data_IF_958399840168
#
_entry.id   IF_958399840168
#
_cell.length_a   1.000
_cell.length_b   1.000
_cell.length_c   1.000
_cell.angle_alpha   90.00
_cell.angle_beta   90.00
_cell.angle_gamma   90.00
#
_symmetry.space_group_name_H-M   'P 1'
#
loop_
_entity.id
_entity.type
_entity.pdbx_description
1 polymer ?
#
# COMPACT_ATOMS: atom_id res chain seq x y z
N UNK A 1 -22.56 4.88 7.31
CA UNK A 1 -21.36 4.30 7.69
C UNK A 1 -20.33 5.38 7.70
N UNK A 2 -19.06 5.41 8.22
CA UNK A 2 -17.95 5.74 8.21
C UNK A 2 -16.74 5.70 7.47
N UNK A 3 -16.48 6.40 7.03
CA UNK A 3 -15.23 6.41 6.18
C UNK A 3 -14.03 7.43 6.45
N UNK A 4 -12.68 7.01 6.47
CA UNK A 4 -11.81 7.53 6.55
C UNK A 4 -10.86 8.31 5.92
N UNK A 5 -10.50 8.86 5.11
CA UNK A 5 -9.36 9.76 4.06
C UNK A 5 -8.24 9.46 4.73
N UNK A 6 -7.22 9.25 4.21
CA UNK A 6 -5.54 9.74 4.89
C UNK A 6 -5.34 11.17 4.00
N UNK A 7 -4.94 11.65 4.75
CA UNK A 7 -4.24 13.33 4.15
C UNK A 7 -3.14 13.30 4.67
N UNK A 8 -2.17 12.73 5.65
CA UNK A 8 -0.78 13.10 6.23
C UNK A 8 0.05 13.03 4.99
N UNK A 9 1.52 13.77 5.58
CA UNK A 9 2.04 14.01 4.36
C UNK A 9 3.13 12.83 3.78
N UNK A 10 3.12 10.97 4.27
CA UNK A 10 3.06 10.41 4.11
C UNK A 10 2.21 9.67 2.42
N UNK A 11 0.89 10.47 2.34
CA UNK A 11 0.30 9.79 1.45
C UNK A 11 0.01 10.99 0.55
N UNK A 12 0.16 12.21 1.04
CA UNK A 12 -0.31 12.96 0.04
C UNK A 12 1.53 13.50 -0.88
N UNK A 13 2.76 13.21 -0.17
CA UNK A 13 3.65 13.35 -0.98
C UNK A 13 3.83 12.60 -2.63
N UNK A 14 2.50 12.32 -3.24
CA UNK A 14 2.86 11.74 -4.11
C UNK A 14 2.11 13.05 -5.74
N UNK A 15 1.95 12.26 -6.77
CA UNK A 15 1.53 13.29 -7.66
C UNK A 15 0.37 13.92 -7.49
N UNK A 16 -0.12 15.14 -8.30
CA UNK A 16 -0.98 15.61 -7.91
C UNK A 16 -2.22 14.61 -8.41
N UNK A 17 -2.24 14.70 -9.90
CA UNK A 17 -3.08 13.72 -10.30
C UNK A 17 -3.62 12.57 -9.16
N UNK A 18 -3.03 12.12 -8.95
CA UNK A 18 -3.43 10.93 -7.47
C UNK A 18 -4.05 11.44 -6.65
N UNK A 19 -3.36 12.69 -5.48
CA UNK A 19 -4.34 13.21 -4.83
C UNK A 19 -5.31 13.76 -5.12
N UNK A 20 -5.75 14.35 -6.39
CA UNK A 20 -6.77 14.79 -7.02
C UNK A 20 -8.25 13.52 -6.94
N UNK A 21 -7.44 12.58 -7.74
CA UNK A 21 -8.14 10.87 -7.94
C UNK A 21 -8.45 10.61 -6.48
N UNK A 22 -7.72 10.45 -5.61
CA UNK A 22 -8.41 9.92 -4.02
C UNK A 22 -9.32 11.06 -3.58
N UNK A 23 -9.39 12.54 -3.79
CA UNK A 23 -10.34 13.24 -3.25
C UNK A 23 -11.40 12.82 -4.15
N UNK A 24 -11.23 12.51 -5.42
CA UNK A 24 -12.58 12.53 -6.43
C UNK A 24 -12.98 11.34 -5.94
N UNK A 25 -12.41 10.08 -5.16
CA UNK A 25 -12.70 8.57 -4.98
C UNK A 25 -13.80 8.93 -3.46
N UNK A 26 -13.00 9.65 -2.36
CA UNK A 26 -13.73 10.15 -1.31
C UNK A 26 -15.23 10.85 -1.57
N UNK A 27 -15.23 11.40 -2.28
CA UNK A 27 -16.67 11.71 -2.84
C UNK A 27 -17.65 10.70 -3.20
N UNK A 28 -17.09 10.37 -4.32
CA UNK A 28 -17.92 9.22 -4.20
C UNK A 28 -18.42 8.46 -3.22
N UNK A 29 -17.75 8.02 -2.40
CA UNK A 29 -18.69 7.61 -1.03
C UNK A 29 -19.29 8.40 -0.53
N UNK A 30 -18.83 9.66 -0.49
CA UNK A 30 -19.74 10.24 0.40
C UNK A 30 -21.12 10.98 -0.15
N UNK A 31 -20.98 10.48 -1.46
CA UNK A 31 -22.49 9.93 -2.72
C UNK A 31 -23.36 8.95 -2.50
N UNK A 32 -22.53 8.13 -1.87
CA UNK A 32 -22.92 6.59 -1.60
C UNK A 32 -23.12 6.22 -0.08
N UNK A 33 -23.69 7.78 1.03
CA UNK A 33 -24.20 7.75 2.02
C UNK A 33 -23.14 7.46 3.30
N UNK A 34 -21.59 7.28 2.96
CA UNK A 34 -20.60 7.33 3.95
C UNK A 34 -20.82 8.92 4.44
N UNK A 35 -20.00 8.62 5.73
CA UNK A 35 -19.61 10.12 6.29
C UNK A 35 -18.11 9.63 6.15
N UNK A 36 -17.31 11.06 5.42
CA UNK A 36 -15.77 10.53 5.10
C UNK A 36 -15.34 11.64 6.06
N UNK A 37 -14.28 11.35 6.73
CA UNK A 37 -13.75 12.16 7.52
C UNK A 37 -12.31 12.21 7.08
N UNK A 38 -11.12 13.54 6.91
CA UNK A 38 -9.96 13.40 6.84
C UNK A 38 -9.17 12.84 8.24
N UNK A 39 -8.32 12.02 7.98
CA UNK A 39 -7.31 11.49 9.39
C UNK A 39 -5.80 11.94 9.05
N UNK A 40 -5.50 11.41 10.06
CA UNK A 40 -3.61 11.80 10.20
C UNK A 40 -3.23 10.31 10.74
N UNK A 41 -2.28 9.74 10.07
CA UNK A 41 -2.00 8.58 10.57
C UNK A 41 -0.32 8.56 9.84
N UNK A 42 0.22 9.45 10.99
CA UNK A 42 1.77 9.22 10.28
C UNK A 42 2.45 8.40 10.91
N UNK A 43 2.03 7.48 12.33
CA UNK A 43 2.29 6.24 12.18
C UNK A 43 2.62 5.23 11.04
N UNK A 44 2.05 5.37 9.54
CA UNK A 44 2.25 4.04 8.97
C UNK A 44 3.24 4.34 8.32
N UNK A 45 3.88 5.22 8.22
CA UNK A 45 5.46 5.29 7.72
C UNK A 45 5.95 4.73 8.21
N UNK A 46 5.98 4.48 10.00
CA UNK A 46 6.55 3.58 10.34
C UNK A 46 6.69 2.11 10.12
N UNK A 47 4.61 1.75 9.99
CA UNK A 47 4.96 0.56 9.73
C UNK A 47 5.71 0.06 8.38
N UNK A 48 5.39 0.60 7.60
CA UNK A 48 5.91 0.43 6.34
C UNK A 48 7.31 0.02 6.20
N UNK A 49 8.22 1.54 7.07
CA UNK A 49 9.43 0.60 7.16
C UNK A 49 9.71 -0.67 7.61
N UNK A 50 9.03 -0.81 8.88
CA UNK A 50 9.22 -2.26 9.33
C UNK A 50 8.53 -3.46 8.96
N UNK A 51 7.93 -3.10 7.46
CA UNK A 51 7.47 -4.32 6.70
C UNK A 51 8.80 -4.39 5.72
N UNK A 52 9.35 -3.34 5.60
CA UNK A 52 10.23 -3.70 4.39
C UNK A 52 11.51 -4.17 4.79
N UNK A 53 12.19 -4.11 6.30
CA UNK A 53 13.01 -4.44 7.25
C UNK A 53 12.66 -6.06 6.83
N UNK A 54 11.61 -6.39 7.90
CA UNK A 54 11.09 -8.04 7.99
C UNK A 54 10.82 -8.80 7.04
N UNK A 55 10.35 -8.28 5.73
CA UNK A 55 10.25 -9.09 4.57
C UNK A 55 11.96 -9.09 3.64
N UNK A 56 12.66 -8.21 3.93
CA UNK A 56 13.84 -8.45 3.20
C UNK A 56 14.61 -10.00 4.13
N UNK A 57 14.87 -9.33 5.50
CA UNK A 57 15.30 -10.27 6.80
C UNK A 57 15.08 -11.87 6.84
N UNK A 58 13.21 -12.00 6.22
CA UNK A 58 12.93 -13.42 5.95
C UNK A 58 13.10 -13.69 4.82
N UNK A 59 13.02 -13.09 3.65
CA UNK A 59 13.65 -13.80 2.65
C UNK A 59 14.97 -13.88 2.03
N UNK A 60 16.09 -13.31 3.10
CA UNK A 60 16.83 -13.44 3.27
C UNK A 60 17.32 -14.85 4.29
N UNK A 61 17.03 -15.52 5.68
CA UNK A 61 16.58 -16.41 6.23
C UNK A 61 16.43 -17.38 5.33
N UNK A 62 15.42 -17.43 4.45
CA UNK A 62 14.94 -17.96 3.70
C UNK A 62 16.08 -18.94 2.41
N UNK A 63 16.60 -17.93 2.15
CA UNK A 63 17.29 -17.76 1.04
C UNK A 63 18.75 -18.44 1.70
N UNK A 64 18.97 -18.20 2.48
CA UNK A 64 20.35 -18.16 2.87
C UNK A 64 21.70 -19.06 2.26
N UNK A 65 21.46 -20.56 2.19
CA UNK A 65 22.00 -21.53 1.63
C UNK A 65 22.65 -21.26 0.35
N UNK A 66 21.27 -21.12 -0.10
CA UNK A 66 21.67 -20.44 -2.18
C UNK A 66 21.98 -19.01 -2.14
N UNK A 67 22.08 -18.18 -0.88
CA UNK A 67 22.62 -16.79 -1.27
C UNK A 67 24.19 -16.54 -0.90
N UNK A 68 24.55 -18.12 -0.22
CA UNK A 68 25.97 -18.21 -0.24
C UNK A 68 26.57 -19.51 -0.78
N UNK A 69 25.74 -20.23 -1.35
CA UNK A 69 26.51 -20.90 -2.77
C UNK A 69 26.43 -20.26 -4.20
N UNK A 70 25.03 -20.03 -4.69
CA UNK A 70 25.07 -19.73 -5.48
C UNK A 70 24.31 -17.99 -5.80
N UNK A 71 24.95 -17.31 -5.26
CA UNK A 71 24.68 -15.86 -5.28
C UNK A 71 24.71 -14.96 -6.56
N UNK A 72 25.19 -15.74 -7.94
CA UNK A 72 24.78 -15.56 -9.46
C UNK A 72 23.70 -15.78 -9.75
N UNK A 73 23.09 -16.44 -9.04
CA UNK A 73 21.60 -16.90 -9.85
C UNK A 73 20.69 -16.32 -9.67
N UNK A 74 20.85 -15.13 -8.50
CA UNK A 74 19.87 -14.29 -8.28
C UNK A 74 20.36 -13.06 -9.33
N UNK A 75 18.84 -12.09 -9.94
CA UNK A 75 19.42 -11.23 -10.32
C UNK A 75 19.96 -9.90 -9.68
N UNK A 76 20.48 -8.95 -9.54
CA UNK A 76 21.19 -8.31 -8.92
C UNK A 76 20.90 -7.39 -8.05
N UNK A 77 19.07 -6.99 -8.56
CA UNK A 77 18.66 -6.31 -7.79
C UNK A 77 17.70 -7.41 -6.85
N UNK A 78 17.34 -8.32 -6.94
CA UNK A 78 17.48 -9.16 -5.99
C UNK A 78 18.46 -9.79 -5.11
N UNK A 79 19.54 -9.78 -5.45
CA UNK A 79 20.85 -10.24 -5.11
C UNK A 79 21.09 -8.89 -3.35
N UNK A 80 21.07 -7.72 -4.22
CA UNK A 80 20.98 -6.56 -3.30
C UNK A 80 19.95 -6.49 -2.19
N UNK A 81 19.01 -6.43 -2.39
CA UNK A 81 18.27 -6.95 -1.60
C UNK A 81 17.94 -7.95 -0.44
N UNK A 82 18.68 -9.49 -0.71
CA UNK A 82 18.70 -10.74 0.43
C UNK A 82 19.84 -9.80 1.02
N UNK A 83 21.04 -9.54 0.47
CA UNK A 83 22.49 -9.15 1.24
C UNK A 83 21.77 -7.63 2.15
N UNK A 84 21.28 -7.12 2.07
CA UNK A 84 20.20 -6.29 3.03
C UNK A 84 19.75 -6.41 3.84
N UNK A 85 18.95 -7.60 3.55
CA UNK A 85 17.93 -8.53 4.53
C UNK A 85 18.96 -9.37 5.35
N UNK A 86 20.14 -9.74 5.05
CA UNK A 86 21.23 -10.45 5.41
C UNK A 86 22.01 -9.88 6.66
N UNK A 87 22.09 -8.45 6.28
CA UNK A 87 22.95 -7.28 7.11
C UNK A 87 21.84 -7.00 8.30
N UNK A 88 20.64 -7.64 8.67
CA UNK A 88 19.88 -6.51 9.65
C UNK A 88 19.92 -7.57 10.81
N UNK A 89 20.44 -6.88 12.00
CA UNK A 89 20.52 -7.58 13.51
C UNK A 89 19.69 -7.89 13.71
N UNK A 90 19.39 -9.04 14.50
CA UNK A 90 18.12 -9.84 15.92
C UNK A 90 17.93 -8.16 16.40
N UNK A 91 18.55 -7.64 16.90
CA UNK A 91 17.82 -6.08 17.54
C UNK A 91 17.01 -5.58 16.79
N UNK A 92 17.33 -5.07 15.42
CA UNK A 92 16.58 -4.82 14.19
C UNK A 92 15.15 -5.22 14.25
N UNK A 93 15.30 -6.45 13.64
CA UNK A 93 14.08 -7.95 13.44
C UNK A 93 13.44 -7.77 14.61
N UNK A 94 13.75 -7.79 16.32
CA UNK A 94 13.04 -7.88 17.25
C UNK A 94 12.47 -6.31 17.39
N UNK A 95 12.92 -5.43 16.72
CA UNK A 95 12.11 -4.11 16.88
C UNK A 95 10.72 -3.46 16.50
N UNK A 96 11.79 -4.34 14.56
CA UNK A 96 10.51 -4.57 14.01
C UNK A 96 9.31 -5.21 14.02
N UNK A 97 9.33 -6.36 14.61
CA UNK A 97 8.40 -7.44 15.16
C UNK A 97 7.35 -6.58 16.29
N UNK A 98 8.12 -5.57 17.17
CA UNK A 98 7.59 -5.04 18.10
C UNK A 98 6.55 -4.06 17.38
N UNK A 99 7.33 -3.23 16.63
CA UNK A 99 6.12 -2.27 15.63
C UNK A 99 5.23 -3.08 15.03
N UNK A 100 5.33 -4.39 14.73
CA UNK A 100 3.94 -5.07 14.21
C UNK A 100 2.96 -5.10 14.92
N UNK A 101 3.63 -5.71 16.70
CA UNK A 101 2.37 -5.92 17.08
C UNK A 101 1.83 -4.58 17.78
N UNK A 102 2.39 -3.65 17.72
CA UNK A 102 2.09 -1.94 17.98
C UNK A 102 1.33 -1.54 17.59
N UNK A 103 1.38 -1.69 16.16
CA UNK A 103 0.54 -0.87 15.13
C UNK A 103 -0.68 -1.97 14.44
N UNK A 104 -0.62 -3.01 14.68
CA UNK A 104 -2.26 -3.68 14.80
C UNK A 104 -2.65 -3.47 15.91
N UNK A 105 -2.35 -3.28 17.18
CA UNK A 105 -3.07 -2.86 18.36
C UNK A 105 -3.88 -1.29 17.90
N UNK A 106 -3.06 -0.43 17.26
CA UNK A 106 -3.27 1.09 17.03
C UNK A 106 -4.38 1.06 16.15
N UNK A 107 -4.26 0.19 14.96
CA UNK A 107 -5.05 0.21 13.70
C UNK A 107 -6.47 -0.87 14.06
N UNK A 108 -6.34 -1.74 15.39
CA UNK A 108 -7.49 -2.23 15.62
C UNK A 108 -8.25 -1.39 16.40
N UNK A 109 -7.91 -0.34 17.01
CA UNK A 109 -8.28 0.73 17.94
C UNK A 109 -8.83 1.39 16.84
N UNK A 110 -7.95 2.03 15.75
CA UNK A 110 -8.65 2.97 14.63
C UNK A 110 -10.02 2.79 14.05
N UNK A 111 -10.28 1.32 13.87
CA UNK A 111 -11.46 0.75 13.03
C UNK A 111 -12.21 0.49 13.92
N UNK A 112 -12.57 0.75 15.50
CA UNK A 112 -13.22 0.79 16.36
C UNK A 112 -14.35 2.35 16.01
N UNK A 113 -13.99 3.15 14.94
CA UNK A 113 -14.42 4.37 15.11
C UNK A 113 -14.50 4.42 13.08
N UNK A 114 -14.18 3.50 12.52
CA UNK A 114 -14.11 3.87 11.33
C UNK A 114 -14.80 2.15 10.34
N UNK A 115 -15.29 2.35 9.32
CA UNK A 115 -15.29 1.19 8.83
C UNK A 115 -14.29 0.33 7.92
N UNK A 116 -13.50 1.48 6.79
CA UNK A 116 -13.10 1.91 6.02
C UNK A 116 -12.34 2.71 5.86
N UNK A 117 -10.78 2.42 5.89
CA UNK A 117 -9.59 3.86 4.93
C UNK A 117 -9.71 3.70 3.66
N UNK A 118 -9.48 4.80 3.06
CA UNK A 118 -9.53 5.35 1.83
C UNK A 118 -7.81 5.95 1.37
N UNK A 119 -6.67 5.05 0.75
CA UNK A 119 -5.57 5.79 0.37
C UNK A 119 -5.49 5.55 -0.68
N UNK A 120 -4.19 6.40 -1.47
CA UNK A 120 -3.96 6.03 -2.82
C UNK A 120 -3.53 4.91 -2.90
N UNK A 121 -3.37 4.05 -3.94
CA UNK A 121 -2.72 2.29 -4.22
C UNK A 121 -1.12 2.84 -4.38
N UNK A 122 -0.64 3.68 -5.36
CA UNK A 122 0.83 3.89 -5.25
C UNK A 122 0.59 5.33 -5.45
N UNK A 123 1.87 6.20 -5.44
CA UNK A 123 2.38 7.36 -5.42
C UNK A 123 2.38 7.75 -6.27
N UNK A 124 2.07 7.45 -7.99
CA UNK A 124 2.43 7.90 -8.95
C UNK A 124 2.07 6.58 -10.03
N UNK A 125 1.85 7.60 -11.46
CA UNK A 125 1.17 6.41 -12.24
C UNK A 125 2.29 5.35 -12.84
N UNK A 126 2.12 4.22 -13.78
CA UNK A 126 3.25 3.29 -14.22
C UNK A 126 4.01 4.04 -14.71
N UNK A 127 5.52 4.06 -14.21
CA UNK A 127 6.70 4.34 -14.84
C UNK A 127 7.16 3.47 -16.08
N UNK A 128 7.83 4.55 -16.74
CA UNK A 128 8.31 4.35 -18.01
C UNK A 128 9.32 2.79 -17.58
N UNK A 129 9.53 1.95 -18.09
CA UNK A 129 10.55 0.51 -18.04
C UNK A 129 11.85 0.99 -18.37
N UNK A 130 12.60 0.88 -17.57
CA UNK A 130 14.05 1.29 -17.37
C UNK A 130 14.06 2.59 -16.77
N UNK A 131 13.17 3.43 -16.29
CA UNK A 131 13.46 4.90 -16.08
C UNK A 131 13.79 5.13 -15.04
N UNK A 132 14.09 4.36 -14.06
CA UNK A 132 15.00 4.23 -12.58
C UNK A 132 15.46 2.99 -12.05
N UNK A 133 16.13 3.04 -11.13
CA UNK A 133 16.51 2.19 -10.08
C UNK A 133 15.78 1.16 -9.63
N UNK A 134 15.41 -0.14 -10.09
CA UNK A 134 14.92 -1.07 -9.68
C UNK A 134 13.98 -1.45 -8.30
N UNK A 135 14.95 -1.62 -7.17
CA UNK A 135 15.45 -1.24 -5.97
C UNK A 135 14.39 -0.44 -5.19
N UNK A 136 14.84 1.06 -5.58
CA UNK A 136 14.48 2.21 -5.16
C UNK A 136 12.90 2.47 -6.01
N UNK A 137 12.48 1.81 -7.07
CA UNK A 137 11.06 2.45 -7.63
C UNK A 137 10.14 1.04 -6.77
N UNK A 138 10.93 -0.03 -6.48
CA UNK A 138 10.21 -1.33 -6.11
C UNK A 138 9.96 -0.51 -4.72
N UNK A 139 10.55 0.37 -3.48
CA UNK A 139 10.74 1.11 -1.94
C UNK A 139 9.13 1.95 -2.83
N UNK A 140 9.13 2.51 -3.45
CA UNK A 140 8.52 4.05 -3.70
C UNK A 140 6.49 3.48 -3.81
N UNK A 141 6.73 2.72 -4.86
CA UNK A 141 5.43 1.89 -5.53
C UNK A 141 4.71 1.01 -4.26
N UNK A 142 5.47 0.69 -3.39
CA UNK A 142 4.95 -0.34 -2.14
C UNK A 142 4.46 0.39 -0.91
N UNK A 143 4.83 1.87 -0.78
CA UNK A 143 5.02 2.44 0.22
C UNK A 143 3.67 2.40 0.70
N UNK A 144 2.52 2.44 0.11
CA UNK A 144 1.15 3.02 0.67
C UNK A 144 0.44 1.46 0.66
N UNK A 145 1.18 0.48 0.48
CA UNK A 145 0.70 -1.15 0.78
C UNK A 145 1.02 -2.14 1.73
N UNK A 146 2.64 -1.66 2.05
CA UNK A 146 3.56 -2.31 3.11
C UNK A 146 3.06 -2.11 4.40
N UNK A 147 2.18 -0.96 4.88
CA UNK A 147 1.44 -0.56 6.46
C UNK A 147 0.59 -1.74 6.63
N UNK A 148 -0.06 -2.25 5.59
CA UNK A 148 -1.30 -3.00 6.00
C UNK A 148 -1.06 -4.62 5.68
N UNK A 149 0.36 -4.94 4.68
CA UNK A 149 1.49 -5.95 4.91
C UNK A 149 1.67 -6.42 6.14
N UNK A 150 2.39 -5.31 6.73
CA UNK A 150 2.52 -5.35 8.26
C UNK A 150 1.67 -6.01 9.27
N UNK A 151 0.48 -4.83 9.19
CA UNK A 151 -0.87 -5.50 9.96
C UNK A 151 -1.45 -6.49 9.94
N UNK A 152 -1.65 -7.23 8.46
CA UNK A 152 -2.33 -8.50 7.90
C UNK A 152 -3.88 -7.53 7.97
N UNK A 153 -3.88 -6.40 7.30
CA UNK A 153 -5.48 -6.01 7.29
C UNK A 153 -6.00 -6.35 6.02
N UNK A 154 -6.86 -6.74 5.68
CA UNK A 154 -7.93 -6.95 4.21
C UNK A 154 -7.68 -5.50 3.73
N UNK A 155 -7.15 -5.43 2.41
CA UNK A 155 -7.01 -4.33 1.55
C UNK A 155 -7.62 -4.62 0.09
N UNK A 156 -8.44 -3.91 -0.55
CA UNK A 156 -8.37 -3.86 -2.03
C UNK A 156 -8.21 -2.82 -3.03
N UNK A 157 -7.65 -2.64 -4.20
CA UNK A 157 -7.51 -1.93 -4.66
C UNK A 157 -8.19 -1.66 -6.49
N UNK A 158 -8.82 -0.40 -6.62
CA UNK A 158 -9.60 -0.36 -7.54
C UNK A 158 -9.30 0.91 -8.34
N UNK A 159 -9.49 1.01 -9.75
CA UNK A 159 -9.31 2.13 -10.37
C UNK A 159 -10.11 3.67 -9.61
N UNK A 160 -9.33 4.36 -9.82
CA UNK A 160 -10.11 6.00 -8.83
C UNK A 160 -10.42 7.15 -10.27
N UNK A 161 -9.32 6.60 -11.78
CA UNK A 161 -9.14 7.69 -12.15
C UNK A 161 -7.64 7.35 -13.39
N UNK A 162 -7.59 8.07 -14.24
CA UNK A 162 -6.23 8.52 -15.07
C UNK A 162 -5.60 9.47 -14.91
N UNK A 163 -4.01 9.37 -15.18
CA UNK A 163 -3.45 10.30 -15.41
C UNK A 163 -3.14 10.99 -16.20
N UNK A 164 -2.84 12.30 -16.86
CA UNK A 164 -2.55 12.72 -18.17
C UNK A 164 -2.60 12.31 -19.54
N UNK A 165 -1.70 11.39 -19.02
CA UNK A 165 -1.10 10.42 -20.12
C UNK A 165 -2.16 9.26 -20.12
N UNK A 166 -3.33 9.41 -19.48
CA UNK A 166 -4.16 7.79 -19.86
C UNK A 166 -3.79 7.02 -18.83
N UNK A 167 -2.83 6.71 -18.01
CA UNK A 167 -2.18 5.57 -17.55
C UNK A 167 -3.35 5.62 -16.13
N UNK A 168 -3.79 4.67 -15.53
CA UNK A 168 -4.89 4.27 -14.15
C UNK A 168 -3.81 4.56 -13.14
N UNK A 169 -4.80 5.28 -12.13
CA UNK A 169 -4.62 5.42 -11.08
C UNK A 169 -5.45 4.26 -10.08
N UNK A 170 -4.87 4.24 -9.06
CA UNK A 170 -5.05 3.11 -8.27
C UNK A 170 -6.20 3.85 -6.29
N UNK A 171 -6.77 3.50 -6.31
CA UNK A 171 -7.44 3.59 -4.71
C UNK A 171 -7.02 2.58 -4.00
N UNK A 172 -6.94 2.29 -2.95
CA UNK A 172 -6.92 1.36 -1.95
C UNK A 172 -7.77 1.71 -0.90
N UNK A 173 -8.72 0.50 -0.71
CA UNK A 173 -9.58 0.77 0.41
C UNK A 173 -8.91 -0.48 1.35
N UNK A 174 -8.91 -0.22 2.52
CA UNK A 174 -9.04 -0.86 3.82
C UNK A 174 -9.61 -0.87 4.74
N UNK A 175 -10.25 -2.59 5.32
CA UNK A 175 -10.91 -2.60 6.17
C UNK A 175 -9.79 -3.39 7.37
N UNK A 176 -11.27 -2.74 8.71
CA UNK A 176 -10.61 -3.62 9.86
C UNK A 176 -10.59 -5.78 9.79
N UNK A 177 -9.86 -6.07 10.93
CA UNK A 177 -9.44 -7.84 10.41
C UNK A 177 -10.37 -8.68 10.15
N UNK A 178 -10.92 -9.42 8.89
CA UNK A 178 -11.90 -10.83 9.06
C UNK A 178 -13.43 -9.86 8.21
N UNK A 179 -13.00 -8.38 7.53
CA UNK A 179 -14.09 -7.91 7.09
C UNK A 179 -14.09 -7.91 5.13
N UNK A 180 -13.58 -8.71 5.10
CA UNK A 180 -13.47 -8.67 3.65
C UNK A 180 -14.70 -8.80 2.77
N UNK A 181 -15.79 -9.50 3.46
CA UNK A 181 -17.49 -9.10 2.75
C UNK A 181 -17.56 -7.74 3.37
N UNK A 182 -17.46 -6.91 3.99
CA UNK A 182 -17.92 -5.50 3.84
C UNK A 182 -16.90 -4.98 2.95
N UNK A 183 -15.63 -4.94 2.78
CA UNK A 183 -14.82 -4.59 2.11
C UNK A 183 -15.10 -4.65 0.68
N UNK A 184 -15.24 -5.88 0.30
CA UNK A 184 -16.22 -6.08 -1.08
C UNK A 184 -17.19 -5.48 -1.48
N UNK A 185 -18.38 -4.95 -0.45
CA UNK A 185 -19.22 -4.60 -0.67
C UNK A 185 -19.18 -3.33 -0.73
N UNK A 186 -18.41 -2.45 -0.16
CA UNK A 186 -18.33 -0.94 -0.37
C UNK A 186 -17.07 -0.90 -1.89
N UNK A 187 -16.11 -1.91 -2.06
CA UNK A 187 -15.68 -1.89 -3.19
C UNK A 187 -16.28 -1.87 -4.76
N UNK A 188 -17.66 -2.72 -4.61
CA UNK A 188 -18.53 -2.99 -5.40
C UNK A 188 -19.39 -2.17 -5.93
N UNK A 189 -20.00 -1.36 -4.63
CA UNK A 189 -20.59 -0.19 -4.36
C UNK A 189 -19.65 1.53 -5.27
N UNK A 190 -18.80 1.76 -5.31
CA UNK A 190 -17.66 2.31 -5.13
C UNK A 190 -17.54 2.11 -7.03
N UNK A 191 -16.86 0.82 -7.74
CA UNK A 191 -17.25 0.76 -9.39
C UNK A 191 -18.83 0.67 -9.50
N UNK A 192 -19.57 0.93 -9.36
CA UNK A 192 -21.10 0.80 -9.59
C UNK A 192 -21.43 2.15 -10.33
N UNK A 193 -20.85 3.56 -8.98
CA UNK A 193 -20.94 4.52 -9.43
C UNK A 193 -19.59 5.52 -10.60
N UNK A 194 -18.38 4.84 -10.06
CA UNK A 194 -17.16 5.08 -10.73
C UNK A 194 -17.27 4.88 -12.10
N UNK A 195 -17.65 3.81 -12.39
CA UNK A 195 -17.43 3.52 -14.14
C UNK A 195 -16.03 3.52 -14.68
N UNK A 196 -14.75 3.67 -13.83
CA UNK A 196 -13.74 3.79 -14.34
C UNK A 196 -13.37 2.61 -14.77
N UNK A 197 -13.52 1.01 -14.22
CA UNK A 197 -13.25 -0.41 -15.00
C UNK A 197 -14.02 -0.80 -16.38
N UNK A 198 -14.95 0.35 -16.84
CA UNK A 198 -15.22 0.30 -18.13
C UNK A 198 -14.27 0.59 -19.05
N UNK A 199 -13.45 1.73 -19.02
CA UNK A 199 -12.86 1.98 -19.85
C UNK A 199 -11.36 1.23 -20.22
N UNK A 200 -11.72 0.82 -21.10
CA UNK A 200 -10.20 -0.67 -21.66
C UNK A 200 -9.04 0.14 -22.29
N UNK A 201 -8.39 -0.36 -21.80
CA UNK A 201 -6.61 0.67 -22.37
C UNK A 201 -6.78 -0.12 -24.11
N UNK A 202 -6.28 0.62 -25.55
CA UNK A 202 -6.09 0.44 -26.62
C UNK A 202 -5.20 -0.87 -27.14
N UNK A 203 -6.35 -1.57 -28.17
CA UNK A 203 -5.45 -2.56 -28.73
C UNK A 203 -4.19 -1.92 -29.38
N UNK A 204 -2.97 -2.68 -28.64
CA UNK A 204 -2.06 -2.56 -29.87
C UNK A 204 -1.85 -3.77 -30.67
#
# INVERSE_FOLDING_TARGET
WKAALAVDEYFTHAAPEVNEAIRAAAEVFASLGAQVSEVQLPELRQAGQANGLLTTSDAAAYHRDRLSAHPEDFGQDVLQRLQTGAAYTSTEYALARRTQVEMRRRLEVFFEGYDILLTPATPFAAPRIGSADAVERARQLTRFTSPFNLTGLPAISLPCGFSPDGLPLGLQIIARPWAEAALLRAAYAYEQVSGWNKRRPETI
#
